data_IF_121436653023
#
_entry.id   IF_121436653023
#
_cell.length_a   1.000
_cell.length_b   1.000
_cell.length_c   1.000
_cell.angle_alpha   90.00
_cell.angle_beta   90.00
_cell.angle_gamma   90.00
#
_symmetry.space_group_name_H-M   'P 1'
#
loop_
_entity.id
_entity.type
_entity.pdbx_description
1 polymer ?
#
# COMPACT_ATOMS: atom_id res chain seq x y z
N UNK A 1 8.24 -9.26 -41.07
CA UNK A 1 9.43 -9.11 -40.06
C UNK A 1 8.59 -7.55 -39.23
N UNK A 2 8.57 -7.32 -38.30
CA UNK A 2 8.64 -5.62 -37.48
C UNK A 2 10.04 -4.99 -37.46
N UNK A 3 10.27 -4.45 -37.87
CA UNK A 3 11.39 -3.99 -37.82
C UNK A 3 11.83 -2.67 -36.22
N UNK A 4 12.86 -2.94 -35.84
CA UNK A 4 13.34 -2.02 -34.60
C UNK A 4 12.62 -1.02 -34.29
N UNK A 5 12.46 -0.42 -34.95
CA UNK A 5 11.74 0.95 -35.00
C UNK A 5 10.49 1.18 -34.60
N UNK A 6 9.68 0.16 -35.06
CA UNK A 6 8.42 -0.56 -34.58
C UNK A 6 8.36 -1.20 -33.20
N UNK A 7 9.21 -1.84 -33.02
CA UNK A 7 9.13 -2.04 -31.24
C UNK A 7 9.72 -1.31 -30.32
N UNK A 8 10.23 -0.64 -30.70
CA UNK A 8 10.72 0.84 -29.83
C UNK A 8 9.15 1.55 -29.54
N UNK A 9 8.46 1.91 -30.78
CA UNK A 9 7.51 2.84 -30.95
C UNK A 9 6.38 2.05 -30.05
N UNK A 10 6.29 0.93 -29.93
CA UNK A 10 5.23 0.04 -29.21
C UNK A 10 5.60 0.01 -27.70
N UNK A 11 6.87 -0.15 -27.47
CA UNK A 11 7.49 -0.11 -26.13
C UNK A 11 7.24 1.50 -25.41
N UNK A 12 7.06 2.49 -26.19
CA UNK A 12 6.71 4.08 -25.78
C UNK A 12 5.58 4.32 -25.66
N UNK A 13 4.47 3.37 -26.27
CA UNK A 13 3.36 3.90 -25.79
C UNK A 13 2.38 3.14 -24.83
N UNK A 14 3.12 1.71 -24.58
CA UNK A 14 2.91 0.72 -23.53
C UNK A 14 3.31 1.64 -22.02
N UNK A 15 4.45 1.91 -22.37
CA UNK A 15 5.09 3.11 -21.10
C UNK A 15 3.79 4.05 -20.89
N UNK A 16 3.78 5.11 -21.65
CA UNK A 16 3.29 6.18 -21.14
C UNK A 16 1.98 6.14 -21.26
N UNK A 17 0.85 4.46 -21.89
CA UNK A 17 -0.25 4.35 -21.28
C UNK A 17 0.15 3.79 -19.40
N UNK A 18 0.82 3.49 -19.25
CA UNK A 18 0.95 2.80 -17.85
C UNK A 18 1.32 4.11 -16.97
N UNK A 19 1.93 4.60 -16.84
CA UNK A 19 2.13 6.21 -16.62
C UNK A 19 0.78 7.00 -16.09
N UNK A 20 -0.07 6.77 -17.56
CA UNK A 20 -1.50 8.02 -17.52
C UNK A 20 -2.11 7.18 -16.81
N UNK A 21 -2.07 5.70 -16.47
CA UNK A 21 -3.19 5.14 -15.82
C UNK A 21 -2.62 5.35 -14.29
N UNK A 22 -1.77 5.35 -13.76
CA UNK A 22 -1.07 5.03 -12.60
C UNK A 22 -1.24 7.25 -12.33
N UNK A 23 -1.25 8.14 -13.22
CA UNK A 23 -1.91 9.57 -12.56
C UNK A 23 -2.85 9.89 -13.01
N UNK A 24 -3.98 9.32 -13.87
CA UNK A 24 -5.35 9.67 -14.42
C UNK A 24 -5.83 8.99 -13.68
N UNK A 25 -5.58 7.87 -13.22
CA UNK A 25 -6.92 6.84 -12.46
C UNK A 25 -6.08 6.02 -11.12
N UNK A 26 -5.58 6.69 -10.50
CA UNK A 26 -5.08 5.99 -9.06
C UNK A 26 -6.00 4.64 -8.31
N UNK A 27 -7.41 5.67 -8.39
CA UNK A 27 -8.42 5.28 -7.27
C UNK A 27 -8.37 3.81 -8.18
N UNK A 28 -7.93 3.19 -9.26
CA UNK A 28 -8.65 2.08 -9.62
C UNK A 28 -7.64 0.84 -9.28
N UNK A 29 -6.28 1.14 -9.03
CA UNK A 29 -5.09 0.96 -8.49
C UNK A 29 -5.49 0.55 -6.51
N UNK A 30 -5.34 1.54 -6.16
CA UNK A 30 -5.93 1.64 -4.61
C UNK A 30 -6.99 0.60 -4.66
N UNK A 31 -8.34 0.37 -5.52
CA UNK A 31 -9.75 -0.63 -5.34
C UNK A 31 -9.04 -1.97 -5.47
N UNK A 32 -7.72 -2.25 -6.53
CA UNK A 32 -7.39 -3.69 -6.75
C UNK A 32 -6.71 -3.88 -5.31
N UNK A 33 -5.83 -3.14 -4.76
CA UNK A 33 -4.77 -3.26 -3.46
C UNK A 33 -5.56 -3.94 -2.47
N UNK A 34 -7.06 -3.20 -2.39
CA UNK A 34 -7.66 -3.34 -0.94
C UNK A 34 -8.26 -4.49 -1.34
N UNK A 35 -9.08 -4.83 -2.81
CA UNK A 35 -9.58 -6.04 -3.07
C UNK A 35 -8.17 -7.46 -2.72
N UNK A 36 -7.41 -7.30 -2.70
CA UNK A 36 -6.24 -8.47 -2.42
C UNK A 36 -5.45 -8.50 -1.17
N UNK A 37 -6.23 -7.14 -0.37
CA UNK A 37 -5.44 -6.90 1.22
C UNK A 37 -7.08 -8.03 1.65
N UNK A 38 -8.37 -7.92 1.19
CA UNK A 38 -9.00 -8.27 1.48
C UNK A 38 -9.47 -9.73 1.48
N UNK A 39 -8.69 -10.05 0.31
CA UNK A 39 -8.21 -11.87 0.19
C UNK A 39 -7.33 -12.51 0.53
N UNK A 40 -6.26 -11.58 1.11
CA UNK A 40 -4.66 -12.57 1.95
C UNK A 40 -5.24 -12.64 3.24
N UNK A 41 -6.18 -11.87 3.75
CA UNK A 41 -7.22 -12.33 4.95
C UNK A 41 -8.06 -13.02 5.02
N UNK A 42 -8.63 -13.80 4.08
CA UNK A 42 -9.81 -14.82 3.84
C UNK A 42 -9.77 -16.18 5.18
N UNK A 43 -10.52 -16.19 5.82
CA UNK A 43 -10.38 -17.11 6.84
C UNK A 43 -9.49 -16.98 8.40
N UNK A 44 -9.00 -15.59 8.34
CA UNK A 44 -8.29 -14.75 9.67
C UNK A 44 -9.62 -14.05 10.29
N UNK A 45 -10.49 -13.62 9.80
CA UNK A 45 -11.34 -12.64 10.41
C UNK A 45 -11.61 -11.37 9.76
N UNK A 46 -11.84 -10.74 10.18
CA UNK A 46 -12.03 -9.17 9.52
C UNK A 46 -10.75 -8.77 9.58
N UNK A 47 -10.59 -8.13 8.64
CA UNK A 47 -8.82 -7.65 8.78
C UNK A 47 -8.95 -6.19 9.16
N UNK A 48 -8.31 -5.63 10.39
CA UNK A 48 -8.18 -4.33 10.70
C UNK A 48 -8.15 -3.60 9.93
N UNK A 49 -8.44 -2.19 10.29
CA UNK A 49 -7.45 -1.07 9.50
C UNK A 49 -6.66 -0.97 9.02
N UNK A 50 -5.91 -0.82 7.67
CA UNK A 50 -5.11 -0.88 6.98
C UNK A 50 -4.26 0.37 7.11
N UNK A 51 -3.27 0.70 7.64
CA UNK A 51 -2.20 1.46 8.17
C UNK A 51 -1.96 2.39 6.60
N UNK A 52 -2.11 1.76 5.16
CA UNK A 52 -1.61 2.89 4.12
C UNK A 52 -3.21 3.40 3.41
N UNK A 53 -4.33 2.95 4.03
CA UNK A 53 -5.76 2.91 3.36
C UNK A 53 -6.12 4.36 2.83
N UNK A 54 -5.52 5.47 3.83
CA UNK A 54 -5.60 7.04 3.27
C UNK A 54 -4.39 7.20 2.57
N UNK A 55 -3.16 6.32 1.77
CA UNK A 55 -2.03 7.19 1.50
C UNK A 55 -1.88 6.36 0.37
N UNK A 56 -2.28 5.15 -0.08
CA UNK A 56 -2.31 4.26 -1.26
C UNK A 56 -2.64 5.21 -2.55
N UNK A 57 -3.83 5.62 -2.28
CA UNK A 57 -3.93 6.25 -3.92
C UNK A 57 -3.77 7.62 -4.33
N UNK A 58 -3.39 8.22 -2.62
CA UNK A 58 -2.03 9.77 -3.52
C UNK A 58 -0.96 9.55 -4.00
N UNK A 59 0.10 8.08 -3.22
CA UNK A 59 1.09 8.08 -3.63
C UNK A 59 1.14 7.13 -4.84
N UNK A 60 -0.10 6.71 -5.32
CA UNK A 60 0.04 6.36 -6.41
C UNK A 60 -0.12 7.11 -7.79
N UNK A 61 -0.66 8.36 -7.36
CA UNK A 61 -0.80 9.43 -8.67
C UNK A 61 0.37 10.09 -8.86
N UNK A 62 1.46 10.16 -7.30
CA UNK A 62 2.97 10.69 -7.17
C UNK A 62 3.80 9.84 -8.31
N UNK A 63 3.51 8.00 -7.89
CA UNK A 63 4.11 7.34 -8.82
C UNK A 63 3.87 7.91 -10.52
N UNK A 64 2.64 7.56 -10.78
CA UNK A 64 2.25 8.22 -12.32
C UNK A 64 2.99 9.23 -12.49
N UNK A 65 3.11 10.59 -12.29
CA UNK A 65 4.20 11.53 -11.99
C UNK A 65 5.73 11.21 -12.74
N UNK A 66 5.80 10.30 -11.61
CA UNK A 66 7.65 10.13 -11.70
C UNK A 66 7.68 8.73 -12.63
N UNK A 67 6.87 8.04 -13.42
CA UNK A 67 6.54 7.50 -14.15
C UNK A 67 6.76 8.39 -15.52
N UNK A 68 6.10 9.49 -15.53
CA UNK A 68 6.24 10.26 -16.72
C UNK A 68 7.29 11.51 -17.05
N UNK A 69 8.23 11.29 -15.97
CA UNK A 69 9.21 11.69 -15.98
C UNK A 69 9.51 13.12 -14.66
N UNK A 70 8.58 12.76 -14.18
CA UNK A 70 9.25 13.97 -12.61
C UNK A 70 10.17 13.16 -12.11
N UNK A 71 11.24 13.84 -12.08
CA UNK A 71 11.95 13.73 -11.12
C UNK A 71 12.52 13.49 -9.55
N UNK A 72 11.84 14.40 -9.04
CA UNK A 72 11.24 14.33 -7.85
C UNK A 72 10.43 13.25 -6.92
N UNK A 73 10.92 12.90 -5.36
CA UNK A 73 10.59 11.75 -4.88
C UNK A 73 8.62 11.71 -4.62
N UNK A 74 7.89 11.04 -5.58
CA UNK A 74 6.55 10.46 -4.87
C UNK A 74 6.44 10.44 -3.85
N UNK A 75 7.34 10.09 -3.04
CA UNK A 75 6.75 9.83 -1.55
C UNK A 75 6.65 11.40 -0.35
N UNK A 76 7.37 12.04 -1.43
CA UNK A 76 7.81 13.30 -0.22
C UNK A 76 6.67 14.35 -1.45
N UNK A 77 6.37 14.45 -2.09
CA UNK A 77 4.98 15.06 -2.89
C UNK A 77 3.91 14.15 -2.31
N UNK A 78 3.86 12.99 -1.71
CA UNK A 78 2.29 12.56 -1.21
C UNK A 78 1.70 13.38 -0.09
N UNK A 79 0.22 13.90 -0.57
CA UNK A 79 -0.30 14.57 0.63
C UNK A 79 -0.96 13.90 0.86
N UNK A 80 -0.86 12.85 1.95
CA UNK A 80 -2.11 12.32 2.54
C UNK A 80 -1.70 11.72 3.68
N UNK A 81 -2.63 11.35 4.52
CA UNK A 81 -2.00 10.43 6.19
C UNK A 81 -1.74 9.44 6.08
N UNK A 82 -0.16 9.19 6.70
CA UNK A 82 0.40 7.99 7.12
C UNK A 82 -0.09 7.51 8.83
N UNK A 83 -0.54 6.42 8.89
CA UNK A 83 -0.87 6.30 10.01
C UNK A 83 0.43 5.03 10.44
N UNK A 84 0.38 5.58 11.76
CA UNK A 84 1.60 4.57 12.67
C UNK A 84 1.30 4.34 13.27
N UNK A 85 1.21 2.67 13.65
CA UNK A 85 0.48 2.21 14.60
C UNK A 85 2.08 1.72 15.37
N UNK A 86 2.19 1.58 16.76
CA UNK A 86 3.97 1.02 17.47
C UNK A 86 3.45 0.04 17.65
N UNK A 87 2.07 -0.60 18.42
CA UNK A 87 2.11 -1.50 19.18
C UNK A 87 1.74 -2.76 17.65
N UNK A 88 1.72 -2.54 16.44
CA UNK A 88 1.90 -3.50 15.58
C UNK A 88 3.33 -3.56 14.61
N UNK A 89 4.05 -2.96 15.43
CA UNK A 89 5.70 -2.62 15.19
C UNK A 89 5.72 -2.52 13.02
N UNK A 90 6.82 -2.43 13.29
CA UNK A 90 7.70 -2.40 11.84
C UNK A 90 7.25 -3.32 10.86
N UNK A 91 7.24 -4.85 11.62
CA UNK A 91 6.63 -6.08 10.45
C UNK A 91 5.42 -5.81 9.49
N UNK A 92 4.49 -5.12 10.30
CA UNK A 92 2.86 -4.68 10.15
C UNK A 92 3.10 -4.08 8.57
N UNK A 93 3.91 -2.87 8.76
CA UNK A 93 4.39 -1.58 7.62
C UNK A 93 4.79 -2.90 6.95
N UNK A 94 6.13 -3.03 6.65
CA UNK A 94 6.86 -4.27 5.69
C UNK A 94 5.89 -4.94 5.09
N UNK A 95 4.94 -5.82 6.09
CA UNK A 95 3.47 -6.47 5.09
C UNK A 95 2.67 -5.45 4.30
N UNK A 96 2.04 -4.56 4.82
CA UNK A 96 1.24 -3.94 3.89
C UNK A 96 1.98 -3.16 2.41
N UNK A 97 3.20 -2.73 2.34
CA UNK A 97 3.85 -2.15 1.76
C UNK A 97 4.71 -3.39 0.45
N UNK A 98 4.41 -4.66 1.23
CA UNK A 98 4.84 -5.74 0.49
C UNK A 98 3.58 -6.03 -0.25
N UNK A 99 3.00 -5.92 -0.12
CA UNK A 99 1.32 -6.36 -0.71
C UNK A 99 0.97 -5.22 -1.78
N UNK A 100 1.55 -4.13 -1.06
CA UNK A 100 1.42 -3.05 -2.36
C UNK A 100 2.30 -2.89 -3.13
N UNK A 101 3.33 -3.48 -3.43
CA UNK A 101 4.16 -3.58 -4.29
C UNK A 101 4.20 -4.63 -5.02
N UNK A 102 3.47 -5.94 -4.68
CA UNK A 102 3.00 -6.61 -5.69
C UNK A 102 1.68 -6.49 -6.28
N UNK A 103 1.10 -5.45 -6.01
CA UNK A 103 -0.33 -4.57 -6.63
C UNK A 103 0.09 -4.30 -7.65
N UNK A 104 1.44 -3.11 -7.53
CA UNK A 104 1.82 -2.31 -8.39
C UNK A 104 2.63 -2.77 -9.29
N UNK A 105 3.73 -3.72 -8.79
CA UNK A 105 4.09 -4.71 -10.43
C UNK A 105 2.84 -5.06 -11.13
N UNK A 106 2.51 -5.87 -10.86
CA UNK A 106 0.97 -6.77 -11.36
C UNK A 106 -0.21 -5.89 -11.93
N UNK A 107 -0.10 -4.92 -11.88
CA UNK A 107 -0.63 -4.05 -12.57
C UNK A 107 0.40 -3.40 -13.50
N UNK A 108 1.81 -3.01 -13.52
CA UNK A 108 2.84 -2.54 -14.22
C UNK A 108 2.21 -3.47 -15.94
N UNK A 109 2.96 -4.65 -15.28
CA UNK A 109 2.70 -5.90 -16.65
C UNK A 109 1.92 -6.02 -17.13
N UNK A 110 0.48 -5.94 -16.30
CA UNK A 110 -1.21 -5.87 -17.36
C UNK A 110 -0.81 -4.37 -18.31
N UNK A 111 -0.57 -3.84 -17.90
CA UNK A 111 -0.41 -2.98 -18.28
C UNK A 111 0.93 -2.58 -19.59
N UNK A 112 1.51 -3.64 -19.73
CA UNK A 112 2.71 -3.59 -20.82
C UNK A 112 4.01 -2.96 -20.30
N UNK A 113 4.18 -2.50 -19.17
CA UNK A 113 4.88 -1.45 -18.32
C UNK A 113 6.46 -2.57 -18.54
N UNK A 114 7.18 -1.69 -18.64
CA UNK A 114 8.81 -2.66 -18.63
C UNK A 114 9.80 -2.09 -17.74
N UNK A 115 10.83 -2.92 -17.46
CA UNK A 115 12.05 -3.38 -16.44
C UNK A 115 12.54 -1.62 -16.05
N UNK A 116 11.98 -0.59 -16.25
CA UNK A 116 12.78 0.99 -15.87
C UNK A 116 11.67 1.38 -15.56
N UNK A 117 10.32 0.86 -15.66
CA UNK A 117 9.32 1.55 -15.08
C UNK A 117 9.30 0.50 -13.76
N UNK A 118 9.31 -0.86 -13.98
CA UNK A 118 9.66 -1.79 -12.59
C UNK A 118 10.24 -1.54 -11.48
N UNK A 119 11.39 -0.78 -12.07
CA UNK A 119 12.52 -0.37 -11.34
C UNK A 119 12.24 0.86 -10.47
N UNK A 120 11.53 2.21 -11.32
CA UNK A 120 11.30 3.41 -10.70
C UNK A 120 10.30 2.87 -9.62
N UNK A 121 8.94 1.74 -9.65
CA UNK A 121 8.04 1.36 -7.92
C UNK A 121 8.89 1.02 -7.31
N UNK A 122 9.63 0.03 -7.35
CA UNK A 122 10.66 -0.39 -6.88
C UNK A 122 11.57 0.23 -5.81
N UNK A 123 12.34 0.98 -6.31
CA UNK A 123 12.85 2.10 -5.89
C UNK A 123 11.78 3.13 -5.25
N UNK A 124 10.91 4.05 -5.42
CA UNK A 124 9.74 4.52 -4.95
C UNK A 124 9.70 3.53 -3.61
N UNK A 125 8.99 2.71 -3.43
CA UNK A 125 8.66 1.55 -2.44
C UNK A 125 9.41 1.46 -1.64
N UNK A 126 10.74 0.86 -2.00
CA UNK A 126 12.08 0.97 -0.85
C UNK A 126 11.89 1.88 0.09
N UNK A 127 12.41 3.65 -0.76
CA UNK A 127 11.98 4.77 0.10
C UNK A 127 10.97 5.00 1.12
N UNK A 128 9.68 4.41 0.55
CA UNK A 128 8.60 4.78 1.10
C UNK A 128 8.63 4.12 2.34
N UNK A 129 9.00 2.80 2.41
CA UNK A 129 9.26 1.68 3.55
C UNK A 129 10.25 2.17 4.37
N UNK A 130 11.39 2.51 4.38
CA UNK A 130 12.00 3.00 4.88
C UNK A 130 12.09 4.33 5.21
N UNK A 131 11.45 5.45 5.22
CA UNK A 131 11.20 6.40 5.53
C UNK A 131 9.63 6.58 6.67
N UNK A 132 8.93 5.77 6.27
CA UNK A 132 7.84 5.03 7.32
C UNK A 132 8.38 4.18 8.62
N UNK A 133 9.38 3.51 8.09
CA UNK A 133 9.79 2.80 9.42
C UNK A 133 10.66 3.60 10.30
N UNK A 134 11.86 4.59 9.75
CA UNK A 134 12.10 5.69 10.21
C UNK A 134 11.56 6.56 11.30
N UNK A 135 10.15 6.94 11.14
CA UNK A 135 9.17 7.90 11.81
C UNK A 135 8.90 7.28 12.52
N UNK A 136 8.68 5.97 12.31
CA UNK A 136 7.81 4.67 13.17
C UNK A 136 8.42 4.66 14.44
N UNK A 137 10.09 5.15 14.05
CA UNK A 137 11.08 4.23 15.35
C UNK A 137 11.17 5.86 15.94
N UNK A 138 11.22 6.55 15.39
CA UNK A 138 11.17 8.19 16.12
C UNK A 138 10.00 8.38 16.78
N UNK A 139 8.94 7.73 16.58
CA UNK A 139 7.65 7.65 17.88
C UNK A 139 8.47 7.14 19.58
N UNK A 140 8.49 5.71 18.95
CA UNK A 140 9.60 5.21 19.74
C UNK A 140 10.53 5.86 20.77
N UNK A 141 11.40 6.77 19.80
CA UNK A 141 12.51 7.11 20.23
C UNK A 141 12.98 8.13 20.20
N UNK A 142 12.76 9.19 20.14
CA UNK A 142 12.87 10.67 19.93
C UNK A 142 14.35 10.75 19.47
N UNK A 143 15.24 10.12 19.68
CA UNK A 143 16.83 10.41 19.38
C UNK A 143 17.23 9.59 18.27
N UNK A 144 16.02 8.42 17.96
CA UNK A 144 16.54 7.57 16.54
C UNK A 144 16.84 8.65 15.30
N UNK A 145 17.25 8.17 14.38
CA UNK A 145 17.80 8.86 13.38
C UNK A 145 16.09 9.21 12.41
N UNK A 146 16.39 10.43 11.82
CA UNK A 146 14.91 10.67 11.09
C UNK A 146 14.95 10.11 9.11
N UNK A 147 14.05 9.85 9.03
CA UNK A 147 13.84 9.39 7.44
C UNK A 147 14.54 10.15 6.81
N UNK A 148 15.39 9.61 5.77
CA UNK A 148 16.63 10.06 4.65
C UNK A 148 15.26 10.80 3.80
N UNK A 149 14.10 10.88 3.53
CA UNK A 149 13.25 11.35 2.20
C UNK A 149 12.03 11.52 3.18
N UNK A 150 11.56 12.84 3.35
CA UNK A 150 10.46 13.09 4.03
C UNK A 150 9.05 13.05 3.39
N UNK A 151 8.14 12.46 4.04
CA UNK A 151 6.63 12.47 3.99
C UNK A 151 6.45 13.77 3.92
N UNK A 152 5.08 13.88 2.52
CA UNK A 152 5.13 15.34 2.15
C UNK A 152 3.19 15.65 2.50
N UNK A 153 2.75 14.61 3.77
CA UNK A 153 1.81 14.56 4.20
C UNK A 153 1.90 14.86 5.78
N UNK A 154 0.71 14.12 6.69
CA UNK A 154 0.74 14.16 7.77
C UNK A 154 1.07 12.69 8.37
N UNK A 155 1.52 12.62 9.51
CA UNK A 155 2.05 11.22 10.42
C UNK A 155 1.52 11.49 11.17
N UNK A 156 0.61 10.54 11.46
CA UNK A 156 -0.44 10.20 12.95
C UNK A 156 -0.39 8.96 13.84
N UNK A 157 -0.27 9.11 14.41
CA UNK A 157 -0.16 7.63 15.42
C UNK A 157 -2.08 6.97 15.62
N UNK A 158 -1.45 5.96 15.36
CA UNK A 158 -3.05 5.03 14.82
C UNK A 158 -3.04 3.76 16.35
N UNK A 159 -4.07 4.18 16.78
CA UNK A 159 -4.44 3.08 18.18
C UNK A 159 -5.43 2.56 17.92
N UNK A 160 -5.23 1.42 17.65
CA UNK A 160 -6.43 0.18 17.30
C UNK A 160 -7.24 0.12 18.90
N UNK A 161 -8.56 0.65 18.46
CA UNK A 161 -9.69 0.58 19.71
C UNK A 161 -9.59 -1.11 20.01
N UNK A 162 -9.46 -1.49 21.07
CA UNK A 162 -10.09 -2.68 21.90
C UNK A 162 -11.04 -3.27 21.44
N UNK A 163 -11.67 -3.95 20.40
CA UNK A 163 -12.38 -4.67 19.63
C UNK A 163 -13.25 -5.46 20.96
N UNK A 164 -14.02 -5.42 21.60
CA UNK A 164 -14.31 -6.04 22.44
C UNK A 164 -15.06 -7.21 21.48
N UNK A 165 -14.07 -8.27 21.79
CA UNK A 165 -14.69 -9.92 21.41
C UNK A 165 -15.92 -10.31 21.17
N UNK A 166 -16.37 -10.19 20.06
CA UNK A 166 -17.76 -10.73 20.09
C UNK A 166 -18.38 -11.44 21.20
N UNK A 167 -18.80 -11.16 22.00
CA UNK A 167 -19.62 -12.18 23.21
C UNK A 167 -20.36 -13.21 22.75
N UNK A 168 -19.76 -14.61 22.72
CA UNK A 168 -20.15 -15.58 22.55
C UNK A 168 -21.58 -15.56 22.72
N UNK A 169 -22.93 -15.85 21.91
CA UNK A 169 -24.35 -15.96 22.15
C UNK A 169 -24.21 -17.23 23.67
N UNK A 170 -24.11 -16.49 24.73
CA UNK A 170 -24.64 -17.56 26.00
C UNK A 170 -26.61 -17.29 25.68
N UNK A 171 -26.78 -18.62 25.51
CA UNK A 171 -27.73 -18.76 24.71
C UNK A 171 -28.65 -20.15 24.24
N UNK A 172 -28.19 -21.48 24.51
CA UNK A 172 -29.44 -21.93 24.98
C UNK A 172 -28.63 -23.30 25.82
N UNK A 173 -28.59 -23.47 26.95
CA UNK A 173 -28.87 -24.64 27.95
C UNK A 173 -29.67 -25.52 27.68
N UNK A 174 -29.64 -26.60 26.57
CA UNK A 174 -30.84 -28.06 26.55
C UNK A 174 -30.43 -28.46 27.59
N UNK A 175 -31.56 -27.60 29.06
CA UNK A 175 -32.46 -28.28 30.11
C UNK A 175 -32.82 -29.54 29.48
N UNK A 176 -32.70 -30.69 29.23
CA UNK A 176 -33.66 -31.73 29.13
C UNK A 176 -33.51 -32.91 30.38
N UNK A 177 -33.09 -32.35 31.08
CA UNK A 177 -33.31 -33.66 32.41
C UNK A 177 -34.81 -33.21 32.93
N UNK A 178 -35.21 -34.33 32.96
CA UNK A 178 -36.49 -34.76 34.11
C UNK A 178 -37.86 -34.97 33.51
N UNK A 179 -38.76 -36.39 33.36
CA UNK A 179 -40.34 -36.57 33.29
C UNK A 179 -41.10 -36.28 32.30
N UNK A 180 -41.39 -37.69 31.58
CA UNK A 180 -42.35 -39.04 32.40
C UNK A 180 -42.17 -39.96 31.35
#
# INVERSE_FOLDING_TARGET
MRTTTDMAAERGRKKAGAARVFSKQPERIAALWRRMRLAAHEGQGVPGPSLLDGLVEPFVRELGLTLEGVESSPWSRTRAVLRLAPERGARALHDEFALLRRCLVDALEVLGGGDAERQRINRALDEAVDSAVALLQRMADPKADGPRVPFGGLVVEYFERPSHARRAPMGRRDERSAMH
#
